data_IF_105860441540
#
_entry.id   IF_105860441540
#
_cell.length_a   1.000
_cell.length_b   1.000
_cell.length_c   1.000
_cell.angle_alpha   90.00
_cell.angle_beta   90.00
_cell.angle_gamma   90.00
#
_symmetry.space_group_name_H-M   'P 1'
#
loop_
_entity.id
_entity.type
_entity.pdbx_description
1 polymer ?
#
# COMPACT_ATOMS: atom_id res chain seq x y z
N UNK A 1 0.48 -0.11 -16.02
CA UNK A 1 1.37 -0.25 -14.92
C UNK A 1 0.36 -0.51 -13.61
N UNK A 2 1.23 -0.64 -12.50
CA UNK A 2 0.02 -1.07 -11.06
C UNK A 2 -1.46 -0.15 -11.14
N UNK A 3 -1.15 1.11 -11.09
CA UNK A 3 -2.26 1.60 -10.87
C UNK A 3 -3.58 1.24 -12.17
N UNK A 4 -3.04 0.62 -13.02
CA UNK A 4 -4.08 0.26 -14.32
C UNK A 4 -4.69 -1.30 -13.59
N UNK A 5 -4.05 -2.07 -13.08
CA UNK A 5 -4.09 -3.35 -12.73
C UNK A 5 -5.29 -3.28 -11.32
N UNK A 6 -4.27 -2.08 -10.61
CA UNK A 6 -5.85 -1.68 -9.32
C UNK A 6 -6.97 -1.68 -9.78
N UNK A 7 -7.09 -0.43 -10.82
CA UNK A 7 -8.18 -0.32 -11.36
C UNK A 7 -9.06 -1.32 -12.54
N UNK A 8 -8.45 -2.25 -12.90
CA UNK A 8 -9.10 -3.55 -13.63
C UNK A 8 -9.51 -4.38 -12.28
N UNK A 9 -9.05 -4.37 -11.66
CA UNK A 9 -9.68 -5.57 -10.41
C UNK A 9 -10.76 -5.33 -9.25
N UNK A 10 -11.21 -3.64 -9.84
CA UNK A 10 -12.58 -3.34 -9.65
C UNK A 10 -13.54 -3.61 -10.46
N UNK A 11 -13.66 -3.79 -11.35
CA UNK A 11 -14.59 -4.74 -12.64
C UNK A 11 -14.81 -5.85 -12.94
N UNK A 12 -13.44 -6.87 -12.16
CA UNK A 12 -13.61 -8.11 -12.53
C UNK A 12 -13.05 -8.80 -11.15
N UNK A 13 -14.22 -9.45 -10.52
CA UNK A 13 -14.05 -10.19 -9.55
C UNK A 13 -12.50 -11.05 -9.21
N UNK A 14 -12.87 -11.91 -9.95
CA UNK A 14 -11.60 -12.52 -10.50
C UNK A 14 -10.41 -11.98 -10.14
N UNK A 15 -9.60 -10.90 -10.62
CA UNK A 15 -8.70 -9.93 -10.54
C UNK A 15 -9.00 -9.58 -9.14
N UNK A 16 -10.04 -8.82 -8.74
CA UNK A 16 -9.91 -7.92 -7.58
C UNK A 16 -8.76 -8.26 -6.17
N UNK A 17 -9.32 -10.00 -5.99
CA UNK A 17 -7.67 -10.80 -4.72
C UNK A 17 -6.19 -10.30 -4.81
N UNK A 18 -6.14 -10.44 -6.30
CA UNK A 18 -4.69 -10.40 -6.93
C UNK A 18 -4.08 -8.62 -6.91
N UNK A 19 -5.16 -8.05 -7.41
CA UNK A 19 -5.04 -6.75 -7.04
C UNK A 19 -5.26 -5.80 -6.37
N UNK A 20 -6.05 -6.20 -4.87
CA UNK A 20 -5.89 -5.76 -3.67
C UNK A 20 -4.48 -6.47 -2.75
N UNK A 21 -4.49 -7.72 -2.67
CA UNK A 21 -2.65 -7.85 -2.59
C UNK A 21 -1.83 -7.16 -3.19
N UNK A 22 -1.52 -7.03 -4.70
CA UNK A 22 -0.39 -6.19 -4.78
C UNK A 22 -0.57 -4.54 -4.61
N UNK A 23 -1.89 -4.11 -4.10
CA UNK A 23 -1.72 -2.76 -3.51
C UNK A 23 -0.90 -2.87 -2.14
N UNK A 24 -1.57 -3.62 -1.75
CA UNK A 24 -1.27 -3.83 0.01
C UNK A 24 0.81 -4.00 -0.12
N UNK A 25 0.84 -5.05 -0.50
CA UNK A 25 2.58 -5.70 -0.99
C UNK A 25 3.53 -4.16 -1.39
N UNK A 26 2.61 -3.39 -2.45
CA UNK A 26 3.33 -2.33 -3.07
C UNK A 26 3.44 -0.87 -1.68
N UNK A 27 1.85 -0.73 -1.06
CA UNK A 27 2.03 0.05 -0.03
C UNK A 27 2.97 -0.39 1.03
N UNK A 28 2.86 -1.54 2.01
CA UNK A 28 4.03 -1.89 2.54
C UNK A 28 5.58 -1.84 2.20
N UNK A 29 5.43 -2.01 0.83
CA UNK A 29 6.97 -1.89 0.10
C UNK A 29 7.54 -0.45 0.81
N UNK A 30 6.43 0.48 0.08
CA UNK A 30 6.78 1.70 0.28
C UNK A 30 6.92 2.22 1.48
N UNK A 31 6.25 1.86 2.73
CA UNK A 31 6.87 2.21 3.90
C UNK A 31 8.11 1.29 4.42
N UNK A 32 8.33 0.31 4.20
CA UNK A 32 9.34 -0.77 4.71
C UNK A 32 11.14 0.48 4.09
N UNK A 33 10.95 0.94 2.36
CA UNK A 33 11.76 2.03 2.23
C UNK A 33 11.71 3.41 2.88
N UNK A 34 10.73 3.80 3.17
CA UNK A 34 10.77 5.02 4.27
C UNK A 34 11.20 4.56 5.45
N UNK A 35 10.50 3.88 5.97
CA UNK A 35 11.11 3.06 7.42
C UNK A 35 12.99 2.88 7.55
N UNK A 36 13.52 2.44 6.14
CA UNK A 36 14.59 2.44 5.99
C UNK A 36 15.43 4.16 5.69
N UNK A 37 14.69 4.86 5.24
CA UNK A 37 15.39 6.28 4.92
C UNK A 37 15.21 6.62 6.91
N UNK A 38 14.48 6.61 7.32
CA UNK A 38 14.30 6.84 8.99
C UNK A 38 15.73 6.63 9.14
N UNK A 39 16.04 5.24 9.23
CA UNK A 39 17.21 4.94 10.02
C UNK A 39 18.23 5.61 9.18
N UNK A 40 18.87 5.84 7.61
CA UNK A 40 19.78 6.12 7.16
C UNK A 40 19.95 7.29 7.33
N UNK A 41 18.95 8.17 7.00
CA UNK A 41 19.21 9.59 6.89
C UNK A 41 18.71 10.74 7.91
N UNK A 42 18.60 10.05 9.07
CA UNK A 42 18.30 10.19 10.35
C UNK A 42 17.09 11.76 10.79
N UNK A 43 17.07 12.09 9.80
CA UNK A 43 15.86 13.46 9.96
C UNK A 43 14.58 13.02 8.80
N UNK A 44 13.78 12.95 9.80
CA UNK A 44 12.31 12.82 9.15
C UNK A 44 11.51 14.12 9.03
N UNK A 45 11.88 14.76 7.52
CA UNK A 45 11.00 15.22 7.56
C UNK A 45 9.16 15.23 7.62
N UNK A 46 8.23 16.17 8.72
CA UNK A 46 7.30 16.15 9.16
C UNK A 46 6.43 15.27 7.63
N UNK A 47 6.51 15.63 6.58
CA UNK A 47 6.04 15.36 5.48
C UNK A 47 5.96 13.71 5.26
N UNK A 48 7.26 13.16 5.25
CA UNK A 48 7.66 11.76 5.60
C UNK A 48 6.99 11.09 6.73
N UNK A 49 6.58 11.31 7.58
CA UNK A 49 6.52 10.52 8.40
C UNK A 49 4.73 10.43 7.70
N UNK A 50 3.93 11.74 7.84
CA UNK A 50 2.57 11.85 6.62
C UNK A 50 2.50 10.79 5.83
N UNK A 51 3.27 10.75 5.03
CA UNK A 51 3.28 9.69 3.76
C UNK A 51 3.57 8.09 4.54
N UNK A 52 4.35 8.02 5.88
CA UNK A 52 4.28 6.72 6.16
C UNK A 52 3.35 6.30 6.85
N UNK A 53 2.94 7.37 7.28
CA UNK A 53 1.32 7.17 8.04
C UNK A 53 0.41 6.32 6.84
N UNK A 54 0.03 7.21 6.39
CA UNK A 54 -0.90 7.08 5.10
C UNK A 54 -0.68 5.81 4.16
N UNK A 55 0.47 5.29 3.89
CA UNK A 55 0.92 4.18 3.70
C UNK A 55 0.97 2.83 4.05
N UNK A 56 0.72 2.73 5.30
CA UNK A 56 0.28 1.42 6.60
C UNK A 56 -1.19 2.09 6.76
N UNK A 57 -2.03 3.04 6.89
CA UNK A 57 -3.42 2.95 6.46
C UNK A 57 -3.71 2.64 5.76
N UNK A 58 -3.12 2.72 4.13
CA UNK A 58 -3.58 2.20 2.85
C UNK A 58 -3.45 0.99 2.74
N UNK A 59 -2.17 0.06 3.64
CA UNK A 59 -2.17 -1.30 3.53
C UNK A 59 -3.01 -1.59 4.34
N UNK A 60 -3.53 -1.07 5.25
CA UNK A 60 -4.38 -1.95 6.63
C UNK A 60 -5.85 -1.94 5.72
N UNK A 61 -6.55 -0.75 5.07
CA UNK A 61 -7.44 -1.05 4.32
C UNK A 61 -7.25 -1.94 3.44
N UNK A 62 -6.73 -2.04 2.47
CA UNK A 62 -6.15 -3.27 1.82
C UNK A 62 -6.90 -4.55 2.24
N UNK A 63 -6.07 -4.95 3.67
CA UNK A 63 -6.30 -5.95 4.53
C UNK A 63 -7.67 -6.10 4.41
N UNK A 64 -8.03 -5.03 5.35
CA UNK A 64 -9.92 -4.88 5.42
C UNK A 64 -10.67 -5.29 4.28
N UNK A 65 -10.70 -4.54 2.62
CA UNK A 65 -10.73 -4.85 1.92
C UNK A 65 -10.59 -6.48 1.35
N UNK A 66 -9.58 -7.24 1.65
CA UNK A 66 -9.04 -8.41 0.90
C UNK A 66 -10.22 -9.20 1.95
N UNK A 67 -10.39 -9.34 2.90
CA UNK A 67 -11.30 -9.66 4.25
C UNK A 67 -12.29 -9.96 3.78
N UNK A 68 -12.73 -8.49 2.95
CA UNK A 68 -14.76 -9.00 2.76
C UNK A 68 -14.89 -9.46 1.13
N UNK A 69 -13.66 -9.64 0.36
CA UNK A 69 -14.10 -10.30 -1.03
C UNK A 69 -13.96 -11.69 -0.63
N UNK A 70 -12.94 -12.90 0.58
CA UNK A 70 -13.12 -13.29 1.21
C UNK A 70 -14.65 -14.14 1.33
#
# INVERSE_FOLDING_TARGET
GMASFWGIGIYSPQFARAAVISVICFMLGLACGRVLSLFVDGSASPLLLIYLGLEIVMAALGVLVLRSIE
#
